data_IF_073292059804
#
_entry.id   IF_073292059804
#
_cell.length_a   1.000
_cell.length_b   1.000
_cell.length_c   1.000
_cell.angle_alpha   90.00
_cell.angle_beta   90.00
_cell.angle_gamma   90.00
#
_symmetry.space_group_name_H-M   'P 1'
#
loop_
_entity.id
_entity.type
_entity.pdbx_description
1 polymer ?
#
# COMPACT_ATOMS: atom_id res chain seq x y z
N UNK A 1 -34.47 -6.73 -16.68
CA UNK A 1 -33.11 -6.21 -15.93
C UNK A 1 -33.32 -6.03 -14.67
N UNK A 2 -32.89 -7.21 -13.62
CA UNK A 2 -32.83 -6.88 -12.70
C UNK A 2 -31.47 -5.69 -12.00
N UNK A 3 -32.16 -4.77 -11.00
CA UNK A 3 -31.76 -3.52 -10.34
C UNK A 3 -30.60 -3.80 -9.33
N UNK A 4 -29.60 -3.73 -9.37
CA UNK A 4 -28.43 -4.26 -8.36
C UNK A 4 -29.04 -3.53 -7.13
N UNK A 5 -29.38 -4.08 -5.50
CA UNK A 5 -29.41 -3.83 -4.17
C UNK A 5 -28.37 -3.01 -3.58
N UNK A 6 -29.30 -1.93 -2.97
CA UNK A 6 -28.57 -0.90 -2.60
C UNK A 6 -27.31 -1.53 -0.92
N UNK A 7 -27.70 -2.79 -0.79
CA UNK A 7 -27.17 -3.25 0.24
C UNK A 7 -25.64 -3.68 0.27
N UNK A 8 -25.53 -3.81 -1.30
CA UNK A 8 -23.95 -4.37 -2.05
C UNK A 8 -23.25 -3.67 -1.64
N UNK A 9 -23.47 -2.39 -1.77
CA UNK A 9 -22.61 -1.11 -1.81
C UNK A 9 -22.07 -0.74 -0.30
N UNK A 10 -22.60 -0.66 0.47
CA UNK A 10 -22.34 -0.93 1.55
C UNK A 10 -21.42 -1.60 2.52
N UNK A 11 -21.42 -2.81 2.23
CA UNK A 11 -20.22 -4.03 2.65
C UNK A 11 -19.14 -4.08 2.34
N UNK A 12 -18.50 -2.81 1.13
CA UNK A 12 -17.63 -2.65 0.49
C UNK A 12 -16.94 -1.21 1.21
N UNK A 13 -17.79 -0.51 1.70
CA UNK A 13 -17.09 0.77 1.99
C UNK A 13 -16.18 0.64 3.63
N UNK A 14 -16.75 -0.58 4.03
CA UNK A 14 -15.63 -0.92 5.17
C UNK A 14 -14.36 -1.42 5.48
N UNK A 15 -14.23 -2.09 4.12
CA UNK A 15 -13.05 -2.98 3.64
C UNK A 15 -11.53 -1.19 3.28
N UNK A 16 -12.20 -0.39 3.31
CA UNK A 16 -11.06 0.38 2.73
C UNK A 16 -10.67 1.02 4.15
N UNK A 17 -11.22 0.92 5.55
CA UNK A 17 -10.08 2.04 6.29
C UNK A 17 -9.20 0.72 7.06
N UNK A 18 -9.24 -0.34 6.74
CA UNK A 18 -8.46 -1.30 7.34
C UNK A 18 -6.66 -1.01 6.61
N UNK A 19 -6.90 -0.33 5.14
CA UNK A 19 -5.63 -0.42 4.30
C UNK A 19 -4.79 0.68 4.85
N UNK A 20 -5.51 2.18 5.97
CA UNK A 20 -4.61 2.70 6.62
C UNK A 20 -3.62 2.52 7.68
N UNK A 21 -3.75 1.80 8.12
CA UNK A 21 -2.93 1.25 9.45
C UNK A 21 -1.37 0.97 9.22
N UNK A 22 -1.16 0.47 8.38
CA UNK A 22 0.31 0.19 7.59
C UNK A 22 1.45 1.05 7.24
N UNK A 23 0.73 2.52 7.18
CA UNK A 23 1.34 3.55 6.63
C UNK A 23 1.80 3.97 7.62
N UNK A 24 1.48 3.72 8.74
CA UNK A 24 2.14 4.46 10.50
C UNK A 24 3.00 3.63 11.41
N UNK A 25 2.64 2.24 11.25
CA UNK A 25 3.78 1.26 12.28
C UNK A 25 4.78 1.00 11.29
N UNK A 26 5.58 1.11 10.25
CA UNK A 26 6.83 0.95 9.36
C UNK A 26 7.86 1.86 10.04
N UNK A 27 7.17 3.15 11.16
CA UNK A 27 8.07 4.15 11.12
C UNK A 27 7.66 5.19 12.61
N UNK A 28 8.10 4.61 13.51
CA UNK A 28 7.63 5.45 14.59
C UNK A 28 9.48 5.00 15.39
N UNK A 29 10.15 6.38 15.32
CA UNK A 29 11.59 6.38 16.34
C UNK A 29 11.05 6.26 17.83
N UNK A 30 11.75 5.32 18.23
CA UNK A 30 12.33 4.92 19.63
C UNK A 30 11.79 6.68 20.45
N UNK A 31 10.48 6.31 21.86
CA UNK A 31 10.27 7.52 22.61
C UNK A 31 10.96 7.64 23.38
N UNK A 32 11.26 9.01 23.73
CA UNK A 32 11.79 9.72 24.79
C UNK A 32 11.09 9.74 26.31
N UNK A 33 12.52 8.51 26.92
CA UNK A 33 11.79 8.74 28.60
C UNK A 33 12.86 10.22 29.14
N UNK A 34 12.01 10.71 29.76
CA UNK A 34 12.37 11.50 30.73
C UNK A 34 13.93 11.90 31.07
N UNK A 35 14.02 12.86 30.83
CA UNK A 35 14.59 13.90 31.75
C UNK A 35 15.86 15.01 30.87
N UNK A 36 15.01 16.28 31.37
CA UNK A 36 15.70 17.58 31.11
C UNK A 36 16.50 18.40 32.76
N UNK A 37 17.46 19.15 32.31
CA UNK A 37 17.77 20.17 32.01
C UNK A 37 19.16 20.60 31.62
N UNK A 38 19.25 21.80 30.17
CA UNK A 38 19.30 22.99 30.62
C UNK A 38 19.81 23.70 29.50
N UNK A 39 19.91 25.16 29.52
CA UNK A 39 19.87 26.33 28.48
C UNK A 39 20.70 26.48 27.88
N UNK A 40 20.72 26.63 26.69
CA UNK A 40 21.54 27.30 25.35
C UNK A 40 21.50 27.49 24.16
N UNK A 41 21.31 25.86 23.77
CA UNK A 41 21.37 25.00 22.43
C UNK A 41 20.40 25.51 21.22
N UNK A 42 19.17 26.30 21.73
CA UNK A 42 17.94 26.40 20.71
C UNK A 42 18.30 27.37 19.57
N UNK A 43 18.85 28.02 19.89
CA UNK A 43 19.12 28.53 18.26
C UNK A 43 20.34 27.77 17.01
N UNK A 44 20.50 26.76 17.53
CA UNK A 44 21.34 26.04 16.25
C UNK A 44 20.17 24.91 15.67
N UNK A 45 19.44 25.00 16.24
CA UNK A 45 18.54 23.60 15.66
C UNK A 45 17.27 23.99 14.98
N UNK A 46 17.12 25.29 14.27
CA UNK A 46 16.51 25.65 13.59
C UNK A 46 16.98 25.64 12.00
N UNK A 47 18.13 25.47 11.72
CA UNK A 47 18.73 25.12 10.43
C UNK A 47 18.74 23.87 9.77
N UNK A 48 18.25 22.60 10.01
CA UNK A 48 18.50 21.24 9.84
C UNK A 48 17.11 20.81 10.20
N UNK A 49 16.17 21.14 9.98
CA UNK A 49 14.74 20.19 9.52
C UNK A 49 15.22 19.80 8.00
N UNK A 50 15.98 19.21 8.02
CA UNK A 50 16.33 17.98 6.80
C UNK A 50 14.66 17.74 6.00
N UNK A 51 14.55 18.59 5.07
CA UNK A 51 13.31 17.96 4.49
C UNK A 51 13.53 16.30 4.12
N UNK A 52 12.93 15.36 4.14
CA UNK A 52 13.10 14.17 4.02
C UNK A 52 13.23 14.09 2.57
N UNK A 53 14.47 13.27 2.61
CA UNK A 53 14.94 13.28 0.98
C UNK A 53 13.48 13.18 -0.19
N UNK A 54 13.46 13.53 -1.45
CA UNK A 54 12.73 13.55 -2.21
C UNK A 54 12.55 11.92 -2.78
N UNK A 55 11.13 11.46 -3.44
CA UNK A 55 11.03 9.89 -3.23
C UNK A 55 11.81 8.81 -1.71
N UNK A 56 11.45 9.29 -0.71
CA UNK A 56 11.23 8.32 0.43
C UNK A 56 10.23 7.96 0.81
N UNK A 57 10.32 7.37 2.39
CA UNK A 57 8.93 6.98 3.19
C UNK A 57 8.29 8.27 3.26
N UNK A 58 8.96 9.11 3.49
CA UNK A 58 7.74 10.50 3.44
C UNK A 58 6.85 10.96 2.47
N UNK A 59 7.50 10.72 1.02
CA UNK A 59 6.63 10.81 -0.09
C UNK A 59 5.69 10.10 0.03
N UNK A 60 5.78 8.91 -0.33
CA UNK A 60 4.34 7.80 -0.07
C UNK A 60 3.65 8.17 1.18
N UNK A 61 3.61 7.99 2.50
CA UNK A 61 2.68 9.27 3.80
C UNK A 61 2.13 10.25 3.13
N UNK A 62 2.38 11.13 2.55
CA UNK A 62 2.03 12.65 1.76
C UNK A 62 1.50 12.07 0.53
N UNK A 63 1.69 11.19 -0.22
CA UNK A 63 0.65 10.37 -1.51
C UNK A 63 -0.56 9.87 -0.67
N UNK A 64 -0.38 9.01 0.55
CA UNK A 64 -1.53 8.25 1.15
C UNK A 64 -2.30 9.33 1.72
N UNK A 65 -1.78 10.84 2.01
CA UNK A 65 -3.20 11.54 2.34
C UNK A 65 -3.29 12.47 1.17
N UNK A 66 -2.63 12.48 0.28
CA UNK A 66 -2.90 12.87 -0.83
C UNK A 66 -4.35 12.64 -1.51
N UNK A 67 -4.43 11.22 -1.46
CA UNK A 67 -5.31 9.81 -2.27
C UNK A 67 -6.73 10.02 -1.17
N UNK A 68 -6.42 9.72 0.10
CA UNK A 68 -7.55 9.45 0.55
C UNK A 68 -8.63 10.43 1.76
N UNK A 69 -6.92 11.67 1.94
CA UNK A 69 -7.71 12.86 3.14
C UNK A 69 -8.14 14.01 2.22
N UNK A 70 -7.46 14.16 1.26
CA UNK A 70 -7.12 15.68 0.91
C UNK A 70 -8.26 15.30 -0.64
N UNK A 71 -8.60 13.60 -1.09
CA UNK A 71 -9.00 13.66 -2.22
C UNK A 71 -8.68 14.49 -3.61
N UNK A 72 -6.95 14.72 -3.77
CA UNK A 72 -6.50 15.41 -4.30
C UNK A 72 -4.93 14.61 -5.65
N UNK A 73 -5.79 13.24 -5.86
CA UNK A 73 -5.06 12.25 -6.41
C UNK A 73 -4.26 12.25 -7.46
N UNK A 74 -4.69 13.95 -8.18
CA UNK A 74 -3.51 14.34 -9.56
C UNK A 74 -2.65 14.99 -8.84
N UNK A 75 -2.27 15.06 -7.71
CA UNK A 75 -1.29 15.46 -6.93
C UNK A 75 -0.22 14.56 -6.45
N UNK A 76 -0.59 13.34 -6.00
CA UNK A 76 -0.28 12.41 -5.81
C UNK A 76 0.12 11.25 -7.15
N UNK A 77 -0.20 11.40 -8.93
CA UNK A 77 -0.15 11.19 -9.76
C UNK A 77 1.09 11.90 -10.36
N UNK A 78 1.34 12.69 -9.92
CA UNK A 78 2.29 14.06 -9.99
C UNK A 78 3.53 13.48 -9.11
N UNK A 79 3.74 13.37 -7.83
CA UNK A 79 4.61 12.91 -7.15
C UNK A 79 5.12 11.39 -7.24
N UNK A 80 4.12 10.69 -7.94
CA UNK A 80 4.42 9.45 -8.48
C UNK A 80 5.67 9.38 -9.71
N UNK A 81 5.23 10.52 -11.06
CA UNK A 81 5.88 10.98 -11.74
C UNK A 81 7.50 11.71 -11.69
N UNK A 82 7.40 12.41 -10.51
CA UNK A 82 8.81 12.73 -9.87
C UNK A 82 9.55 11.99 -9.10
N UNK A 83 9.14 10.98 -8.92
CA UNK A 83 9.66 9.51 -8.32
C UNK A 83 10.58 8.88 -9.78
N UNK A 84 9.52 8.65 -10.59
CA UNK A 84 9.91 7.98 -11.95
C UNK A 84 11.16 8.67 -12.79
N UNK A 85 11.28 10.03 -12.38
CA UNK A 85 11.93 11.23 -13.29
C UNK A 85 13.63 11.11 -12.31
N UNK A 86 13.57 10.85 -11.11
CA UNK A 86 14.35 11.00 -10.26
C UNK A 86 15.24 9.46 -10.16
N UNK A 87 14.31 8.71 -10.37
CA UNK A 87 14.75 6.63 -10.00
C UNK A 87 15.80 6.56 -11.63
N UNK A 88 15.30 7.14 -13.07
CA UNK A 88 16.04 7.47 -14.00
C UNK A 88 17.25 8.11 -14.17
N UNK A 89 17.25 9.26 -13.52
CA UNK A 89 18.48 10.28 -13.35
C UNK A 89 19.11 9.64 -12.57
N UNK A 90 19.25 9.06 -11.24
CA UNK A 90 20.24 8.34 -10.08
C UNK A 90 20.27 6.96 -10.16
N UNK A 91 19.35 6.16 -11.30
CA UNK A 91 19.69 4.63 -10.99
C UNK A 91 19.35 4.21 -9.85
N UNK A 92 18.08 4.93 -9.55
CA UNK A 92 17.72 4.43 -8.07
C UNK A 92 16.70 3.62 -7.84
N UNK A 93 16.98 2.59 -7.36
CA UNK A 93 15.70 1.11 -7.81
C UNK A 93 14.25 1.58 -6.59
N UNK A 94 15.48 2.14 -5.20
CA UNK A 94 13.84 2.17 -4.59
C UNK A 94 12.82 3.17 -4.74
N UNK A 95 13.37 4.69 -5.69
CA UNK A 95 13.20 5.81 -5.99
C UNK A 95 11.43 4.74 -7.04
N UNK A 96 12.09 4.11 -7.80
CA UNK A 96 11.15 3.56 -8.69
C UNK A 96 10.42 2.35 -7.61
N UNK A 97 10.76 1.94 -7.04
CA UNK A 97 9.25 1.03 -5.95
C UNK A 97 8.46 2.43 -5.67
N UNK A 98 9.00 3.55 -5.09
CA UNK A 98 7.89 4.08 -4.37
C UNK A 98 7.13 4.91 -5.09
N UNK A 99 7.34 5.57 -6.30
CA UNK A 99 6.17 5.45 -7.64
C UNK A 99 5.24 4.24 -7.98
N UNK A 100 5.83 3.59 -7.97
CA UNK A 100 5.08 1.90 -8.07
C UNK A 100 4.21 1.95 -6.87
N UNK A 101 4.56 2.18 -6.04
CA UNK A 101 3.39 1.90 -4.74
C UNK A 101 2.29 3.29 -4.59
N UNK A 102 2.97 4.07 -5.11
CA UNK A 102 2.14 5.23 -5.28
C UNK A 102 0.56 4.84 -6.40
N UNK A 103 1.55 4.49 -7.49
CA UNK A 103 0.58 3.98 -8.46
C UNK A 103 -0.62 2.88 -8.67
N UNK A 104 0.03 2.17 -7.48
CA UNK A 104 -0.96 0.72 -6.98
C UNK A 104 -2.11 1.74 -6.00
N UNK A 105 -2.00 2.77 -4.96
CA UNK A 105 -2.65 3.25 -4.04
C UNK A 105 -3.73 4.07 -5.30
N UNK A 106 -3.18 5.11 -6.23
CA UNK A 106 -4.37 5.43 -7.15
C UNK A 106 -4.95 4.44 -7.84
N UNK A 107 -4.55 3.22 -8.11
CA UNK A 107 -5.37 2.40 -9.10
C UNK A 107 -6.29 1.49 -8.49
N UNK A 108 -6.40 1.40 -7.07
CA UNK A 108 -7.36 0.80 -6.30
C UNK A 108 -8.00 1.46 -5.75
N UNK A 109 -7.68 3.27 -5.57
CA UNK A 109 -8.69 3.88 -5.25
C UNK A 109 -9.81 4.04 -6.60
N UNK A 110 -9.26 4.17 -7.84
CA UNK A 110 -10.23 4.39 -8.66
C UNK A 110 -10.50 2.83 -9.70
N UNK A 111 -10.14 1.89 -9.11
CA UNK A 111 -10.26 0.56 -9.38
C UNK A 111 -9.76 0.43 -10.66
N UNK A 112 -8.50 1.12 -11.09
CA UNK A 112 -7.92 0.43 -12.21
C UNK A 112 -7.19 -0.70 -12.15
N UNK A 113 -7.53 -2.13 -12.46
CA UNK A 113 -7.33 -3.61 -12.43
C UNK A 113 -6.43 -3.71 -13.39
N UNK A 114 -5.66 -2.85 -14.45
CA UNK A 114 -4.60 -2.71 -15.34
C UNK A 114 -3.53 -2.20 -14.53
N UNK A 115 -3.57 -0.86 -14.35
CA UNK A 115 -2.40 -0.52 -13.23
C UNK A 115 -2.03 -1.41 -12.31
N UNK A 116 -3.25 -1.61 -11.26
CA UNK A 116 -3.02 -2.52 -10.44
C UNK A 116 -2.35 -3.62 -10.58
N UNK A 117 -2.46 -4.76 -11.36
CA UNK A 117 -1.57 -5.71 -12.13
C UNK A 117 -0.30 -5.65 -11.80
N UNK A 118 0.11 -4.52 -13.20
CA UNK A 118 1.14 -3.76 -13.63
C UNK A 118 2.15 -3.47 -12.32
N UNK A 119 1.52 -2.88 -11.63
CA UNK A 119 2.34 -2.49 -9.91
C UNK A 119 2.70 -3.62 -9.53
N UNK A 120 1.65 -4.30 -8.96
CA UNK A 120 1.82 -5.68 -8.72
C UNK A 120 2.61 -6.64 -9.36
N UNK A 121 2.97 -7.06 -9.96
CA UNK A 121 4.26 -7.42 -11.09
C UNK A 121 5.08 -6.61 -10.33
N UNK A 122 4.93 -5.47 -10.92
CA UNK A 122 6.56 -4.81 -10.56
C UNK A 122 7.61 -5.01 -9.48
N UNK A 123 6.32 -5.04 -8.34
CA UNK A 123 6.46 -5.28 -6.76
C UNK A 123 6.86 -6.33 -6.72
N UNK A 124 7.05 -7.46 -7.03
CA UNK A 124 6.99 -8.73 -7.14
C UNK A 124 8.51 -8.70 -7.91
N UNK A 125 8.73 -8.20 -8.46
CA UNK A 125 9.94 -8.65 -9.55
C UNK A 125 10.68 -7.26 -9.26
N UNK A 126 10.76 -6.30 -8.78
CA UNK A 126 12.10 -5.53 -8.50
C UNK A 126 12.48 -6.00 -7.18
N UNK A 127 12.03 -6.52 -6.28
CA UNK A 127 12.49 -7.00 -4.45
C UNK A 127 14.15 -6.21 -4.40
N UNK A 128 13.47 -4.95 -4.48
CA UNK A 128 14.67 -3.84 -4.36
C UNK A 128 14.39 -3.87 -2.52
N UNK A 129 13.19 -3.98 -2.12
CA UNK A 129 13.38 -4.34 -0.81
C UNK A 129 11.96 -5.52 -0.17
N UNK A 130 12.55 -6.16 0.48
CA UNK A 130 11.85 -7.80 0.62
C UNK A 130 10.51 -7.52 1.26
N UNK A 131 10.28 -6.56 2.21
CA UNK A 131 8.91 -6.15 2.75
C UNK A 131 8.02 -5.77 1.72
N UNK A 132 8.09 -5.32 0.82
CA UNK A 132 6.65 -5.00 -0.36
C UNK A 132 6.48 -6.03 -1.63
N UNK A 133 7.23 -6.91 -1.26
CA UNK A 133 6.80 -8.10 -2.17
C UNK A 133 5.40 -8.63 -1.59
N UNK A 134 5.09 -9.08 -0.50
CA UNK A 134 4.07 -9.13 0.05
C UNK A 134 2.88 -8.22 -0.54
N UNK A 135 3.11 -7.27 -0.76
CA UNK A 135 2.22 -5.80 -1.00
C UNK A 135 1.77 -6.12 -2.61
N UNK A 136 2.52 -6.47 -3.47
CA UNK A 136 2.57 -7.08 -4.87
C UNK A 136 1.80 -7.99 -4.89
N UNK A 137 1.84 -9.17 -4.30
CA UNK A 137 1.26 -10.20 -4.45
C UNK A 137 -0.53 -9.90 -3.87
N UNK A 138 -0.65 -9.00 -2.84
CA UNK A 138 -2.10 -8.46 -2.83
C UNK A 138 -2.66 -7.81 -3.25
N UNK A 139 -2.01 -7.19 -4.31
CA UNK A 139 -2.25 -6.01 -5.59
C UNK A 139 -3.13 -7.36 -6.12
N UNK A 140 -2.28 -8.08 -6.75
CA UNK A 140 -2.01 -9.20 -7.70
C UNK A 140 -3.79 -9.50 -7.47
N UNK A 141 -3.69 -10.52 -5.79
CA UNK A 141 -4.76 -10.98 -5.46
C UNK A 141 -6.05 -10.56 -5.47
N UNK A 142 -6.10 -9.14 -5.63
CA UNK A 142 -7.41 -8.03 -5.75
C UNK A 142 -7.22 -7.91 -7.22
N UNK A 143 -6.79 -8.29 -7.61
CA UNK A 143 -7.23 -8.11 -9.37
C UNK A 143 -8.00 -9.60 -9.66
N UNK A 144 -7.29 -10.65 -9.48
CA UNK A 144 -8.01 -11.70 -9.56
C UNK A 144 -9.39 -12.12 -8.80
N UNK A 145 -9.49 -11.53 -7.75
CA UNK A 145 -10.79 -11.33 -7.38
C UNK A 145 -11.94 -10.94 -8.09
N UNK A 146 -11.36 -9.50 -8.57
CA UNK A 146 -12.29 -8.87 -9.02
C UNK A 146 -12.61 -9.30 -10.83
N UNK A 147 -11.83 -10.37 -11.35
CA UNK A 147 -12.16 -10.92 -12.90
C UNK A 147 -12.90 -12.40 -12.22
N UNK A 148 -13.27 -13.23 -10.62
CA UNK A 148 -13.80 -13.96 -10.51
C UNK A 148 -12.68 -15.03 -10.35
N UNK A 149 -11.15 -14.95 -10.87
CA UNK A 149 -10.49 -15.93 -10.59
C UNK A 149 -10.22 -16.52 -9.44
N UNK A 150 -10.43 -17.22 -8.66
CA UNK A 150 -10.47 -17.79 -7.29
C UNK A 150 -9.24 -18.52 -6.95
N UNK A 151 -8.20 -19.42 -8.27
CA UNK A 151 -7.60 -20.16 -8.42
C UNK A 151 -5.85 -19.31 -7.68
N UNK A 152 -6.10 -17.79 -8.79
CA UNK A 152 -5.66 -17.07 -8.80
C UNK A 152 -5.25 -16.49 -7.57
N UNK A 153 -6.48 -15.85 -7.26
CA UNK A 153 -6.39 -14.88 -5.92
C UNK A 153 -5.88 -16.01 -4.55
N UNK A 154 -6.10 -17.25 -4.65
CA UNK A 154 -5.47 -17.98 -3.38
C UNK A 154 -4.45 -18.36 -3.56
N UNK A 155 -3.97 -18.54 -4.81
CA UNK A 155 -2.29 -18.58 -4.90
C UNK A 155 -1.95 -16.80 -4.14
N UNK A 156 -1.95 -16.20 -4.80
CA UNK A 156 -1.42 -14.90 -3.99
C UNK A 156 -1.68 -14.39 -2.81
N UNK A 157 -2.74 -14.56 -1.93
CA UNK A 157 -3.05 -14.39 -0.84
C UNK A 157 -2.24 -15.40 0.22
N UNK A 158 -1.85 -16.54 -0.46
CA UNK A 158 -0.79 -17.81 0.10
C UNK A 158 0.16 -17.16 0.38
N UNK A 159 0.85 -16.57 -1.23
CA UNK A 159 2.59 -16.21 -1.20
C UNK A 159 2.08 -14.98 -0.13
N UNK A 160 0.95 -13.98 -0.10
CA UNK A 160 1.69 -12.56 0.74
C UNK A 160 1.93 -13.10 2.14
N UNK A 161 0.56 -13.89 2.40
CA UNK A 161 0.98 -14.32 3.70
C UNK A 161 1.84 -15.33 4.56
N UNK A 162 2.80 -15.99 4.12
CA UNK A 162 3.46 -16.59 3.76
C UNK A 162 4.95 -15.67 4.01
N UNK A 163 5.06 -14.63 3.02
CA UNK A 163 6.02 -13.47 3.28
C UNK A 163 5.70 -12.27 4.38
N UNK A 164 4.75 -12.31 4.45
CA UNK A 164 4.23 -11.44 6.03
C UNK A 164 4.71 -11.80 7.41
N UNK A 165 4.88 -13.09 7.05
CA UNK A 165 4.50 -14.40 8.38
C UNK A 165 6.14 -14.17 8.52
N UNK A 166 7.24 -14.38 7.28
CA UNK A 166 8.77 -14.95 7.66
C UNK A 166 9.18 -13.49 7.96
N UNK A 167 8.83 -12.61 7.57
CA UNK A 167 8.96 -10.77 7.86
C UNK A 167 8.72 -10.45 9.06
N UNK A 168 7.94 -10.71 10.15
CA UNK A 168 7.44 -10.47 11.55
C UNK A 168 6.87 -9.33 10.85
N UNK A 169 5.33 -9.36 10.13
CA UNK A 169 4.76 -8.23 10.07
C UNK A 169 3.17 -8.31 10.55
N UNK A 170 3.60 -8.40 11.51
CA UNK A 170 2.07 -9.61 11.94
C UNK A 170 0.59 -8.44 11.75
N UNK A 171 0.80 -7.22 12.25
CA UNK A 171 -0.13 -6.25 11.96
C UNK A 171 -0.63 -5.82 10.16
N UNK A 172 -0.13 -6.72 9.71
CA UNK A 172 -0.28 -7.17 7.76
C UNK A 172 -0.82 -7.88 7.68
N UNK A 173 -1.05 -9.44 8.11
CA UNK A 173 -1.69 -10.60 8.40
C UNK A 173 -3.06 -9.77 8.10
N UNK A 174 -3.67 -9.09 8.85
CA UNK A 174 -4.67 -8.65 9.45
C UNK A 174 -5.36 -8.04 8.26
N UNK A 175 -4.57 -7.46 7.14
CA UNK A 175 -5.11 -6.61 6.01
C UNK A 175 -5.51 -7.64 4.43
N UNK A 176 -4.66 -9.00 5.41
CA UNK A 176 -5.43 -10.03 4.11
C UNK A 176 -6.75 -10.49 4.56
N UNK A 177 -7.23 -10.49 5.74
CA UNK A 177 -8.58 -10.88 6.00
C UNK A 177 -9.67 -10.77 5.26
N UNK A 178 -9.65 -9.01 4.88
CA UNK A 178 -11.22 -8.73 4.00
C UNK A 178 -11.02 -9.61 2.41
N UNK A 179 -9.78 -9.95 2.13
CA UNK A 179 -9.65 -10.32 0.82
C UNK A 179 -9.70 -12.51 0.84
N UNK A 180 -9.18 -12.66 1.97
CA UNK A 180 -9.64 -14.22 2.15
C UNK A 180 -10.78 -14.02 2.35
N UNK A 181 -11.80 -13.30 3.23
CA UNK A 181 -13.00 -13.53 3.30
C UNK A 181 -13.87 -13.65 1.52
N UNK A 182 -13.73 -12.28 0.92
CA UNK A 182 -13.90 -12.38 -0.15
C UNK A 182 -13.71 -13.71 -0.97
N UNK A 183 -12.49 -14.28 -0.87
CA UNK A 183 -12.24 -15.78 -1.84
C UNK A 183 -13.01 -16.65 -1.23
N UNK A 184 -13.79 -16.86 0.11
CA UNK A 184 -14.07 -18.16 0.69
C UNK A 184 -15.74 -17.86 0.70
N UNK A 185 -15.93 -16.82 0.36
CA UNK A 185 -17.64 -16.69 -0.28
C UNK A 185 -17.58 -17.33 -1.68
N UNK A 186 -16.60 -16.30 -2.67
CA UNK A 186 -16.25 -16.65 -4.23
C UNK A 186 -16.69 -18.53 -3.89
N UNK A 187 -15.40 -19.14 -3.94
CA UNK A 187 -15.33 -20.54 -3.66
C UNK A 187 -16.69 -21.55 -3.18
N UNK A 188 -16.91 -20.71 -2.17
CA UNK A 188 -18.85 -21.56 -1.65
C UNK A 188 -19.98 -21.43 -2.85
N UNK A 189 -19.66 -20.38 -3.60
CA UNK A 189 -20.74 -20.13 -4.50
C UNK A 189 -20.25 -21.10 -5.60
N UNK A 190 -19.23 -21.43 -5.88
CA UNK A 190 -18.88 -22.43 -7.41
C UNK A 190 -19.41 -23.63 -6.93
N UNK A 191 -18.93 -24.18 -5.63
CA UNK A 191 -18.76 -25.07 -5.28
C UNK A 191 -20.55 -25.70 -5.04
N UNK A 192 -21.83 -24.48 -4.81
CA UNK A 192 -22.84 -24.77 -5.21
C UNK A 192 -23.35 -25.06 -6.34
N UNK A 193 -22.70 -24.79 -7.59
CA UNK A 193 -23.10 -24.83 -8.87
C UNK A 193 -22.92 -26.26 -9.10
#
# INVERSE_FOLDING_TARGET
>A
MPRPSPLRRRSWALALLACLGSAHAAWMPDGPDADAPSSSTHRVFEAFVQAAPPCSGATLSEAVQLIYEQDAPAQALALAQQCVREAHSQGNAVKRLIAVRIQALLAMRFRDLDTLHQAGQALIQQRVLPEYVPDGHMCLAFTCLAQGDTQCARRHLTEARAQFTALRIDHALDQLAPLEQALLHMESQDAAR
#
